data_IF_645764582967
#
_entry.id   IF_645764582967
#
_cell.length_a   1.000
_cell.length_b   1.000
_cell.length_c   1.000
_cell.angle_alpha   90.00
_cell.angle_beta   90.00
_cell.angle_gamma   90.00
#
_symmetry.space_group_name_H-M   'P 1'
#
loop_
_entity.id
_entity.type
_entity.pdbx_description
1 polymer ?
#
# COMPACT_ATOMS: atom_id res chain seq x y z
N UNK A 1 -4.13 -8.89 -18.19
CA UNK A 1 -4.85 -8.35 -17.56
C UNK A 1 -3.93 -7.37 -17.82
N UNK A 2 -4.80 -5.68 -17.81
CA UNK A 2 -4.39 -4.14 -18.10
C UNK A 2 -3.17 -4.11 -16.44
N UNK A 3 -2.38 -3.35 -16.99
CA UNK A 3 -1.29 -3.31 -15.89
C UNK A 3 -2.02 -2.39 -15.29
N UNK A 4 -1.67 -3.07 -13.90
CA UNK A 4 -2.88 -2.47 -12.76
C UNK A 4 -2.64 -0.94 -12.30
N UNK A 5 -2.19 -0.09 -12.78
CA UNK A 5 -1.87 0.82 -11.82
C UNK A 5 -2.91 1.49 -11.48
N UNK A 6 -2.28 2.08 -10.34
CA UNK A 6 -3.05 2.77 -9.03
C UNK A 6 -2.37 4.13 -8.86
N UNK A 7 -3.57 4.83 -9.29
CA UNK A 7 -2.72 5.94 -8.74
C UNK A 7 -3.42 6.50 -7.73
N UNK A 8 -2.92 6.85 -6.34
CA UNK A 8 -3.53 7.07 -5.03
C UNK A 8 -3.41 9.26 -4.89
N UNK A 9 -4.83 9.48 -5.03
CA UNK A 9 -4.62 10.92 -4.88
C UNK A 9 -5.16 11.48 -3.94
N UNK A 10 -4.33 12.42 -2.75
CA UNK A 10 -5.56 12.71 -1.37
C UNK A 10 -5.29 14.25 -1.44
N UNK A 11 -6.30 14.68 -1.11
CA UNK A 11 -5.96 16.04 -1.36
C UNK A 11 -6.56 17.03 0.28
N UNK A 12 -5.98 17.49 0.88
CA UNK A 12 -6.52 18.16 2.52
C UNK A 12 -6.90 19.71 1.77
N UNK A 13 -8.09 20.16 2.50
CA UNK A 13 -8.17 21.50 2.46
C UNK A 13 -7.54 22.38 3.90
N UNK A 14 -6.94 23.20 3.87
CA UNK A 14 -7.05 24.13 5.04
C UNK A 14 -8.15 24.79 5.26
N UNK A 15 -9.28 24.30 5.67
CA UNK A 15 -10.31 24.90 6.25
C UNK A 15 -10.89 24.69 7.30
N UNK A 16 -11.44 25.53 8.56
CA UNK A 16 -11.98 25.23 9.84
C UNK A 16 -13.36 24.50 9.31
N UNK A 17 -13.35 23.15 9.75
CA UNK A 17 -14.41 22.40 9.56
C UNK A 17 -15.73 22.62 9.71
N UNK A 18 -16.68 23.50 8.97
CA UNK A 18 -18.17 23.38 9.21
C UNK A 18 -18.68 22.06 8.74
N UNK A 19 -19.89 21.54 9.33
CA UNK A 19 -20.39 20.71 8.28
C UNK A 19 -20.61 20.48 7.07
N UNK A 20 -21.23 21.59 6.53
CA UNK A 20 -20.99 22.09 5.34
C UNK A 20 -19.78 21.93 4.32
N UNK A 21 -18.64 22.13 4.97
CA UNK A 21 -17.57 22.09 4.65
C UNK A 21 -17.03 20.84 4.32
N UNK A 22 -17.49 19.68 4.91
CA UNK A 22 -16.76 17.76 4.60
C UNK A 22 -18.09 17.36 3.23
N UNK A 23 -18.96 18.36 3.24
CA UNK A 23 -19.73 18.42 1.55
C UNK A 23 -18.82 18.64 0.27
N UNK A 24 -18.35 20.04 0.65
CA UNK A 24 -17.48 20.63 -0.31
C UNK A 24 -16.87 19.81 -0.41
N UNK A 25 -15.56 19.10 0.72
CA UNK A 25 -14.33 18.91 0.34
C UNK A 25 -14.38 17.46 -0.60
N UNK A 26 -15.93 16.76 0.15
CA UNK A 26 -15.77 14.99 -0.95
C UNK A 26 -16.17 16.04 -2.34
N UNK A 27 -17.00 17.11 -2.73
CA UNK A 27 -17.26 17.20 -3.96
C UNK A 27 -16.27 17.80 -5.10
N UNK A 28 -15.03 19.00 -4.36
CA UNK A 28 -13.96 18.99 -4.54
C UNK A 28 -12.86 18.13 -4.91
N UNK A 29 -12.61 16.89 -4.12
CA UNK A 29 -11.65 15.75 -4.26
C UNK A 29 -12.55 14.57 -5.55
N UNK A 30 -14.23 14.84 -5.41
CA UNK A 30 -14.16 14.12 -6.99
C UNK A 30 -13.81 14.52 -8.38
N UNK A 31 -14.17 16.01 -8.33
CA UNK A 31 -14.09 17.01 -9.87
C UNK A 31 -12.25 16.80 -9.32
N UNK A 32 -11.74 16.76 -8.94
CA UNK A 32 -10.21 16.46 -9.25
C UNK A 32 -10.01 14.97 -9.76
N UNK A 33 -10.50 14.25 -8.91
CA UNK A 33 -10.68 12.80 -9.54
C UNK A 33 -10.94 12.66 -10.87
N UNK A 34 -12.01 13.17 -11.16
CA UNK A 34 -12.61 12.99 -12.86
C UNK A 34 -12.03 13.41 -13.56
N UNK A 35 -11.51 14.66 -13.66
CA UNK A 35 -10.62 15.52 -14.35
C UNK A 35 -9.11 14.48 -14.36
N UNK A 36 -8.56 14.74 -13.46
CA UNK A 36 -7.54 13.61 -13.86
C UNK A 36 -7.97 12.17 -14.22
N UNK A 37 -8.96 11.40 -14.58
CA UNK A 37 -9.35 10.11 -15.12
C UNK A 37 -9.48 10.72 -16.65
N UNK A 38 -10.09 11.94 -16.76
CA UNK A 38 -10.55 12.25 -18.06
C UNK A 38 -9.30 12.61 -18.85
N UNK A 39 -8.21 13.49 -18.01
CA UNK A 39 -7.27 13.64 -18.88
C UNK A 39 -5.90 12.43 -19.17
N UNK A 40 -6.51 11.24 -18.54
CA UNK A 40 -5.82 10.30 -18.72
C UNK A 40 -6.37 8.96 -19.90
N UNK A 41 -7.57 9.73 -20.49
CA UNK A 41 -8.35 9.08 -21.54
C UNK A 41 -8.84 7.65 -20.84
N UNK A 42 -9.47 8.04 -19.96
CA UNK A 42 -10.11 6.81 -19.23
C UNK A 42 -11.69 7.30 -20.34
N UNK A 43 -11.80 5.91 -20.89
CA UNK A 43 -13.39 6.17 -21.29
C UNK A 43 -14.32 5.26 -20.30
N UNK A 44 -14.05 4.05 -19.72
CA UNK A 44 -14.99 3.86 -18.67
C UNK A 44 -14.75 4.03 -17.45
N UNK A 45 -15.10 4.20 -16.23
CA UNK A 45 -15.28 4.81 -14.90
C UNK A 45 -16.31 4.43 -13.89
N UNK A 46 -15.45 3.73 -12.92
CA UNK A 46 -16.05 2.69 -11.81
C UNK A 46 -15.98 3.53 -10.72
N UNK A 47 -16.31 4.75 -10.08
CA UNK A 47 -15.89 5.14 -8.94
C UNK A 47 -16.70 4.74 -7.72
N UNK A 48 -16.26 4.61 -6.35
CA UNK A 48 -16.33 4.15 -5.38
C UNK A 48 -16.20 5.15 -4.55
N UNK A 49 -17.05 5.25 -3.18
CA UNK A 49 -17.45 6.26 -2.21
C UNK A 49 -18.21 5.41 -1.08
N UNK A 50 -17.69 6.08 0.42
CA UNK A 50 -18.31 5.67 1.61
C UNK A 50 -19.78 6.36 2.31
N UNK A 51 -20.09 7.68 1.31
CA UNK A 51 -20.95 8.44 1.77
C UNK A 51 -21.99 7.88 0.74
N UNK A 52 -23.12 7.09 1.39
CA UNK A 52 -24.93 6.92 0.39
C UNK A 52 -25.39 8.11 0.09
N UNK A 53 -25.09 9.56 1.17
CA UNK A 53 -25.57 10.65 0.78
C UNK A 53 -25.22 11.14 -1.03
N UNK A 54 -23.67 11.26 -1.15
CA UNK A 54 -23.09 12.08 -2.27
C UNK A 54 -23.35 10.94 -3.31
N UNK A 55 -23.09 9.15 -3.07
CA UNK A 55 -23.64 8.27 -4.24
C UNK A 55 -24.80 8.30 -4.46
N UNK A 56 -25.63 9.24 -3.59
CA UNK A 56 -27.49 8.83 -4.40
C UNK A 56 -27.72 10.24 -4.77
N UNK A 57 -27.32 11.29 -4.55
CA UNK A 57 -27.24 12.53 -5.14
C UNK A 57 -26.07 12.51 -6.97
N UNK A 58 -24.98 12.29 -6.81
CA UNK A 58 -24.73 12.55 -8.34
C UNK A 58 -25.07 11.71 -9.00
N UNK A 59 -25.89 9.94 -8.82
CA UNK A 59 -26.77 9.44 -9.13
C UNK A 59 -28.03 9.80 -9.50
N UNK A 60 -28.24 11.09 -9.19
CA UNK A 60 -29.79 11.72 -9.73
C UNK A 60 -30.75 11.27 -9.05
N UNK A 61 -30.41 10.56 -7.94
CA UNK A 61 -31.67 9.71 -6.80
C UNK A 61 -32.26 10.47 -5.93
N UNK A 62 -31.15 11.87 -5.33
CA UNK A 62 -31.70 12.13 -4.39
C UNK A 62 -31.55 13.73 -5.27
N UNK A 63 -32.67 14.80 -4.28
CA UNK A 63 -31.88 15.84 -5.26
C UNK A 63 -31.37 16.51 -4.45
N UNK A 64 -30.32 17.30 -4.85
CA UNK A 64 -29.55 18.50 -3.68
C UNK A 64 -30.59 19.96 -3.21
N UNK A 65 -30.35 20.24 -2.10
CA UNK A 65 -31.72 21.15 -1.10
C UNK A 65 -30.91 22.58 -1.47
N UNK A 66 -29.25 22.45 -1.44
CA UNK A 66 -28.42 23.51 -1.75
C UNK A 66 -27.75 23.87 -2.70
N UNK A 67 -28.46 25.51 -2.98
CA UNK A 67 -27.61 26.38 -4.24
C UNK A 67 -26.41 26.32 -4.46
N UNK A 68 -26.00 26.18 -3.75
CA UNK A 68 -24.17 25.76 -3.64
C UNK A 68 -23.87 24.20 -4.38
N UNK A 69 -24.30 23.59 -3.50
CA UNK A 69 -24.40 22.05 -3.66
C UNK A 69 -24.95 21.61 -5.47
N UNK A 70 -25.86 22.63 -6.02
CA UNK A 70 -26.32 22.44 -6.99
C UNK A 70 -25.12 23.09 -8.52
N UNK A 71 -24.05 23.83 -7.68
CA UNK A 71 -23.39 24.62 -9.39
C UNK A 71 -22.31 23.06 -9.41
N UNK A 72 -21.91 22.45 -8.29
CA UNK A 72 -21.13 21.22 -8.49
C UNK A 72 -21.73 20.09 -9.21
N UNK A 73 -22.89 19.97 -9.07
CA UNK A 73 -23.78 18.88 -10.00
C UNK A 73 -23.52 19.35 -11.48
N UNK A 74 -23.73 20.36 -11.36
CA UNK A 74 -23.94 20.89 -13.09
C UNK A 74 -22.31 20.89 -13.68
N UNK A 75 -21.05 20.99 -12.97
CA UNK A 75 -19.90 21.16 -13.11
C UNK A 75 -19.52 18.90 -13.10
N UNK A 76 -19.97 18.31 -12.54
CA UNK A 76 -20.15 16.93 -12.65
C UNK A 76 -20.19 16.86 -13.78
N UNK A 77 -21.58 16.67 -13.85
CA UNK A 77 -22.36 16.61 -15.22
C UNK A 77 -21.28 16.59 -16.50
N UNK A 78 -21.17 17.80 -16.29
CA UNK A 78 -20.20 18.42 -17.83
C UNK A 78 -18.69 17.43 -17.75
N UNK A 79 -18.18 17.54 -16.64
CA UNK A 79 -16.85 16.30 -16.89
C UNK A 79 -17.56 14.55 -17.13
N UNK A 80 -18.56 13.98 -16.44
CA UNK A 80 -19.17 13.05 -16.80
C UNK A 80 -19.58 12.36 -18.11
N UNK A 81 -19.90 13.80 -18.99
CA UNK A 81 -19.97 13.55 -20.58
C UNK A 81 -18.61 13.16 -21.56
N UNK A 82 -17.71 13.25 -20.52
CA UNK A 82 -16.35 12.88 -21.29
C UNK A 82 -16.03 11.26 -21.14
N UNK A 83 -16.82 10.43 -20.26
CA UNK A 83 -16.57 9.10 -19.97
C UNK A 83 -18.12 8.43 -21.28
N UNK A 84 -17.65 7.20 -21.60
CA UNK A 84 -18.60 6.54 -22.38
C UNK A 84 -19.49 6.42 -21.14
N UNK A 85 -18.78 5.69 -20.05
CA UNK A 85 -19.76 5.01 -19.09
C UNK A 85 -19.21 5.61 -17.64
N UNK A 86 -20.00 5.95 -16.96
CA UNK A 86 -19.75 6.10 -15.55
C UNK A 86 -20.41 5.41 -14.50
N UNK A 87 -19.84 4.33 -13.37
CA UNK A 87 -20.60 4.02 -12.77
C UNK A 87 -20.37 4.37 -11.10
N UNK A 88 -21.44 4.63 -10.62
CA UNK A 88 -21.24 4.88 -9.25
C UNK A 88 -21.33 3.58 -8.36
N UNK A 89 -21.15 3.52 -7.12
CA UNK A 89 -21.05 2.05 -6.53
C UNK A 89 -20.62 2.54 -4.85
N UNK A 90 -21.68 2.35 -4.21
CA UNK A 90 -21.27 2.57 -2.69
C UNK A 90 -20.50 1.76 -1.99
N UNK A 91 -19.11 1.83 -1.49
CA UNK A 91 -18.34 1.16 -0.83
C UNK A 91 -18.35 1.38 0.76
N UNK A 92 -18.23 0.13 1.46
CA UNK A 92 -18.47 0.04 2.83
C UNK A 92 -16.94 1.00 3.32
N UNK A 93 -16.90 0.81 4.22
CA UNK A 93 -15.52 1.64 5.16
C UNK A 93 -14.67 0.69 5.62
N UNK A 94 -15.36 -0.80 5.85
CA UNK A 94 -14.36 -2.23 6.08
C UNK A 94 -14.07 -2.31 4.57
N UNK A 95 -14.23 -2.08 3.46
CA UNK A 95 -13.93 -2.20 1.94
C UNK A 95 -13.00 -1.29 1.48
N UNK A 96 -12.57 -0.24 1.93
CA UNK A 96 -12.01 1.33 1.61
C UNK A 96 -11.07 1.46 2.28
N UNK A 97 -10.41 0.20 3.00
CA UNK A 97 -9.10 0.77 3.78
C UNK A 97 -8.13 1.43 3.48
N UNK A 98 -8.03 1.20 1.93
CA UNK A 98 -6.60 2.03 1.20
C UNK A 98 -7.07 3.47 1.12
N UNK A 99 -8.66 3.80 0.99
CA UNK A 99 -8.30 5.47 0.65
C UNK A 99 -8.29 5.80 2.34
N UNK A 100 -9.19 5.15 3.17
CA UNK A 100 -8.70 5.75 4.77
C UNK A 100 -7.56 5.60 5.48
N UNK A 101 -6.27 5.14 4.77
CA UNK A 101 -5.40 4.70 5.26
C UNK A 101 -4.61 6.20 4.70
N UNK A 102 -4.92 6.43 3.28
CA UNK A 102 -4.28 7.60 2.65
C UNK A 102 -4.70 9.33 3.23
N UNK A 103 -6.41 9.03 3.64
CA UNK A 103 -7.15 9.83 3.97
C UNK A 103 -6.33 10.16 5.57
N UNK A 104 -6.24 9.45 6.03
CA UNK A 104 -5.37 9.26 7.40
C UNK A 104 -3.62 9.93 7.49
N UNK A 105 -2.96 9.50 6.48
CA UNK A 105 -1.82 9.72 6.09
C UNK A 105 -1.65 10.90 5.72
N UNK A 106 -2.86 11.75 4.93
CA UNK A 106 -2.72 13.29 4.46
C UNK A 106 -3.20 14.05 5.96
N UNK A 107 -3.88 13.55 6.23
CA UNK A 107 -4.13 14.60 7.62
C UNK A 107 -3.16 14.52 8.37
N UNK A 108 -2.07 13.62 8.77
CA UNK A 108 -1.21 13.26 9.73
C UNK A 108 -0.12 14.37 8.92
N UNK A 109 -0.31 14.84 8.00
CA UNK A 109 1.08 15.80 6.96
C UNK A 109 0.62 17.09 6.61
N UNK A 110 2.02 17.23 7.09
CA UNK A 110 1.74 19.19 7.41
C UNK A 110 2.89 19.23 5.73
N UNK A 111 1.52 20.22 5.18
CA UNK A 111 2.49 20.22 4.28
C UNK A 111 3.10 21.90 4.15
N UNK A 112 4.67 21.99 4.08
CA UNK A 112 5.25 23.24 3.96
C UNK A 112 4.56 24.32 2.87
N UNK A 113 4.49 25.36 3.38
CA UNK A 113 3.96 26.42 2.34
C UNK A 113 4.78 27.07 1.41
N UNK A 114 5.80 26.21 1.14
CA UNK A 114 6.25 26.31 0.09
C UNK A 114 6.31 25.06 -1.37
N UNK A 115 5.45 24.22 -1.04
CA UNK A 115 4.89 23.36 -2.03
C UNK A 115 3.51 22.70 -1.66
N UNK A 116 2.78 22.66 -3.12
CA UNK A 116 1.76 22.86 -3.28
C UNK A 116 1.03 21.25 -3.62
N UNK A 117 2.27 20.15 -3.38
CA UNK A 117 2.24 18.58 -3.24
C UNK A 117 3.02 17.93 -2.21
N UNK A 118 2.74 16.65 -2.11
CA UNK A 118 3.93 15.63 -1.31
C UNK A 118 3.36 14.70 -2.26
N UNK A 119 4.34 14.53 -2.51
CA UNK A 119 4.97 12.88 -3.52
C UNK A 119 4.99 11.59 -2.24
N UNK A 120 4.16 11.06 -2.53
CA UNK A 120 4.89 9.23 -1.63
C UNK A 120 4.81 8.37 -2.49
N UNK A 121 5.76 7.69 -2.48
CA UNK A 121 6.11 6.33 -2.91
C UNK A 121 6.23 5.14 -2.33
N UNK A 122 5.22 4.28 -2.46
CA UNK A 122 5.11 2.83 -1.32
C UNK A 122 5.37 1.92 -2.51
N UNK A 123 6.90 1.40 -2.26
CA UNK A 123 7.41 0.02 -3.35
C UNK A 123 7.05 -1.18 -2.22
N UNK A 124 6.25 -2.07 -2.79
CA UNK A 124 6.73 -3.59 -2.61
C UNK A 124 7.77 -3.85 -2.79
N UNK A 125 8.35 -4.57 -1.79
CA UNK A 125 9.77 -5.39 -1.50
C UNK A 125 9.31 -6.70 -1.83
N UNK A 126 9.40 -7.33 -2.95
CA UNK A 126 9.28 -9.29 -2.38
C UNK A 126 10.37 -9.77 -1.69
N UNK A 127 11.50 -9.16 -1.86
CA UNK A 127 12.90 -9.60 -1.18
C UNK A 127 13.18 -9.51 0.08
N UNK A 128 13.27 -9.31 1.25
CA UNK A 128 13.30 -9.16 2.52
C UNK A 128 14.50 -8.67 2.44
N UNK A 129 14.85 -7.05 3.15
CA UNK A 129 16.06 -6.51 3.19
C UNK A 129 17.38 -6.96 3.42
N UNK A 130 17.93 -7.77 4.06
CA UNK A 130 18.58 -9.16 4.34
C UNK A 130 19.10 -9.97 3.12
N UNK A 131 18.33 -10.19 2.05
CA UNK A 131 19.30 -10.78 0.69
C UNK A 131 20.32 -9.54 0.12
N UNK A 132 20.26 -8.24 0.24
CA UNK A 132 21.32 -7.41 0.04
C UNK A 132 22.37 -7.42 0.63
N UNK A 133 22.38 -7.10 2.37
CA UNK A 133 23.43 -7.35 2.96
C UNK A 133 24.46 -8.34 3.40
N UNK A 134 23.91 -9.67 2.55
CA UNK A 134 25.48 -9.79 2.43
C UNK A 134 25.88 -9.98 0.90
N UNK A 135 26.93 -9.17 1.12
CA UNK A 135 28.13 -9.34 0.20
C UNK A 135 28.43 -10.42 -0.43
N UNK A 136 27.60 -11.03 -1.06
CA UNK A 136 28.43 -12.54 -1.66
C UNK A 136 28.53 -11.85 -2.63
N UNK A 137 30.03 -11.83 -2.43
CA UNK A 137 30.59 -11.76 -3.63
C UNK A 137 31.87 -13.16 -3.97
N UNK A 138 31.20 -14.43 -3.46
CA UNK A 138 31.59 -15.66 -3.53
C UNK A 138 30.00 -16.27 -4.18
N UNK A 139 30.33 -16.69 -5.65
CA UNK A 139 29.89 -17.85 -6.37
C UNK A 139 28.87 -18.94 -5.19
N UNK A 140 28.11 -19.01 -5.14
CA UNK A 140 27.80 -20.12 -4.34
C UNK A 140 28.05 -21.35 -4.68
N UNK A 141 29.09 -21.85 -4.45
CA UNK A 141 29.51 -23.46 -4.60
C UNK A 141 28.26 -24.40 -4.05
N UNK A 142 27.67 -25.04 -4.72
CA UNK A 142 26.29 -25.71 -5.27
C UNK A 142 26.45 -27.22 -3.75
N UNK A 143 27.60 -26.89 -3.31
CA UNK A 143 27.57 -27.71 -2.30
C UNK A 143 27.33 -27.15 -0.43
N UNK A 144 27.07 -26.12 -0.48
CA UNK A 144 26.59 -25.72 0.88
C UNK A 144 25.15 -25.49 1.13
N UNK A 145 24.51 -25.73 1.79
CA UNK A 145 23.43 -25.73 2.12
C UNK A 145 23.05 -24.32 2.30
N UNK A 146 21.95 -23.66 1.70
CA UNK A 146 21.81 -21.91 1.98
C UNK A 146 21.63 -21.34 3.79
N UNK A 147 21.23 -22.20 4.32
CA UNK A 147 21.03 -21.90 5.79
C UNK A 147 22.07 -21.86 7.10
N UNK A 148 23.76 -22.46 6.07
CA UNK A 148 24.18 -22.85 7.01
C UNK A 148 24.96 -21.90 8.17
N UNK A 149 24.82 -20.56 7.59
CA UNK A 149 25.20 -19.64 8.73
C UNK A 149 24.24 -19.71 9.87
N UNK A 150 23.23 -19.33 9.50
CA UNK A 150 21.58 -19.41 10.04
C UNK A 150 22.19 -20.16 11.46
N UNK A 151 22.46 -21.76 11.45
CA UNK A 151 22.28 -23.02 11.61
C UNK A 151 23.79 -22.81 13.02
N UNK A 152 24.65 -22.31 12.15
CA UNK A 152 26.41 -22.15 13.01
C UNK A 152 26.16 -20.45 13.73
N UNK A 153 25.65 -20.04 13.39
CA UNK A 153 24.96 -19.08 14.39
C UNK A 153 23.77 -19.26 15.50
N UNK A 154 23.09 -19.97 15.13
CA UNK A 154 22.49 -20.66 16.34
C UNK A 154 22.60 -21.88 16.98
N UNK A 155 23.83 -22.66 16.23
CA UNK A 155 24.46 -23.50 17.85
C UNK A 155 25.64 -22.91 18.34
N UNK A 156 26.53 -21.89 17.63
CA UNK A 156 27.84 -21.07 18.76
C UNK A 156 27.55 -20.58 18.89
N UNK A 157 26.36 -19.42 18.67
CA UNK A 157 25.69 -18.24 19.38
C UNK A 157 27.15 -16.96 18.47
N UNK A 158 28.13 -17.64 17.84
CA UNK A 158 29.07 -16.59 17.20
C UNK A 158 29.13 -16.25 15.52
N UNK A 159 29.51 -15.08 15.23
CA UNK A 159 29.47 -14.55 14.14
C UNK A 159 30.82 -15.03 13.29
N UNK A 160 30.55 -15.14 12.04
CA UNK A 160 31.96 -14.94 11.07
C UNK A 160 32.78 -13.59 11.75
N UNK A 161 34.21 -14.23 11.55
CA UNK A 161 34.53 -13.21 12.09
C UNK A 161 34.72 -11.92 11.37
N UNK A 162 34.89 -12.33 9.81
CA UNK A 162 34.59 -11.17 8.82
C UNK A 162 33.32 -10.57 8.49
N UNK A 163 32.63 -10.95 9.54
CA UNK A 163 30.57 -10.34 9.07
C UNK A 163 30.94 -8.79 9.60
N UNK A 164 30.51 -8.06 8.56
CA UNK A 164 30.26 -6.83 8.97
C UNK A 164 29.23 -6.37 10.65
N UNK A 165 28.89 -5.47 10.87
CA UNK A 165 27.96 -4.89 12.07
C UNK A 165 26.62 -5.40 11.51
N UNK A 166 26.30 -4.72 10.04
CA UNK A 166 24.65 -4.49 9.87
C UNK A 166 24.23 -5.65 9.21
N UNK A 167 25.84 -6.69 8.84
CA UNK A 167 25.56 -8.36 8.99
C UNK A 167 24.97 -8.68 9.95
N UNK A 168 25.80 -8.59 11.12
CA UNK A 168 25.74 -9.49 12.29
C UNK A 168 23.95 -9.22 12.69
N UNK A 169 23.52 -7.57 12.64
CA UNK A 169 22.21 -7.54 12.77
C UNK A 169 21.23 -8.41 11.67
N UNK A 170 21.22 -8.20 10.84
CA UNK A 170 20.45 -9.03 9.81
C UNK A 170 20.75 -10.68 10.52
N UNK A 171 21.47 -11.22 10.16
CA UNK A 171 21.62 -12.72 10.89
C UNK A 171 20.68 -12.79 12.03
N UNK A 172 21.03 -11.68 13.29
CA UNK A 172 20.10 -12.04 14.20
C UNK A 172 18.71 -11.85 14.09
N UNK A 173 18.26 -10.74 13.45
CA UNK A 173 16.70 -10.70 12.86
C UNK A 173 16.21 -11.98 12.03
N UNK A 174 17.20 -12.22 10.79
CA UNK A 174 17.02 -13.73 10.24
C UNK A 174 16.81 -14.89 11.18
N UNK A 175 17.70 -14.98 12.04
CA UNK A 175 17.65 -16.50 13.15
C UNK A 175 16.23 -16.47 14.04
N UNK A 176 15.76 -15.43 14.64
CA UNK A 176 15.19 -15.29 15.47
C UNK A 176 13.67 -16.18 15.11
N UNK A 177 13.42 -16.38 13.19
CA UNK A 177 12.12 -16.64 13.09
C UNK A 177 12.94 -18.32 12.52
N UNK A 178 14.02 -18.61 12.97
CA UNK A 178 13.89 -20.20 13.25
C UNK A 178 14.76 -21.28 14.51
N UNK A 179 14.62 -21.86 14.78
CA UNK A 179 14.71 -22.66 16.05
C UNK A 179 15.84 -23.91 15.68
N UNK A 180 16.16 -24.14 16.84
CA UNK A 180 17.11 -25.32 16.93
C UNK A 180 16.62 -26.50 17.55
N UNK A 181 16.38 -27.64 16.85
CA UNK A 181 15.90 -28.74 17.95
C UNK A 181 16.55 -29.87 17.41
N UNK A 182 17.42 -30.73 18.03
CA UNK A 182 18.06 -31.67 18.19
C UNK A 182 18.95 -31.56 17.05
N UNK A 183 19.74 -30.70 16.63
CA UNK A 183 21.17 -30.20 15.26
C UNK A 183 19.77 -29.62 14.72
N UNK A 184 18.67 -30.23 14.00
CA UNK A 184 18.19 -29.72 12.52
C UNK A 184 17.49 -28.01 12.96
N UNK A 185 17.26 -27.16 11.66
CA UNK A 185 16.77 -26.06 11.50
C UNK A 185 15.67 -26.33 11.32
N UNK A 186 14.60 -25.48 12.32
CA UNK A 186 13.11 -25.39 11.87
C UNK A 186 12.60 -24.04 11.61
N UNK A 187 12.18 -23.28 10.49
CA UNK A 187 11.71 -21.89 10.11
C UNK A 187 10.08 -22.28 10.93
N UNK A 188 9.63 -21.26 11.60
CA UNK A 188 8.24 -21.01 11.76
C UNK A 188 7.53 -19.95 11.08
N UNK A 189 6.50 -20.97 10.67
CA UNK A 189 5.29 -19.98 9.44
C UNK A 189 4.73 -18.97 10.37
N UNK A 190 3.62 -18.36 9.32
CA UNK A 190 2.48 -17.56 10.27
C UNK A 190 1.66 -18.10 11.24
N UNK A 191 1.44 -19.88 10.81
CA UNK A 191 0.11 -20.49 11.99
C UNK A 191 1.14 -21.24 12.90
N UNK A 192 2.23 -20.25 13.12
CA UNK A 192 3.16 -21.67 14.48
C UNK A 192 3.64 -23.03 13.99
N UNK A 193 3.35 -23.43 12.45
CA UNK A 193 4.06 -24.69 12.26
C UNK A 193 5.54 -24.52 11.98
N UNK A 194 6.15 -25.56 12.57
CA UNK A 194 7.73 -25.18 12.56
C UNK A 194 7.74 -26.34 11.18
N UNK A 195 8.47 -25.80 10.19
CA UNK A 195 9.07 -26.65 9.07
C UNK A 195 10.53 -26.75 9.13
N UNK A 196 10.74 -28.29 8.47
CA UNK A 196 12.15 -28.38 8.79
C UNK A 196 13.50 -27.94 7.30
N UNK A 197 14.38 -27.06 8.01
CA UNK A 197 14.90 -27.00 6.89
C UNK A 197 15.88 -27.92 5.98
N UNK A 198 15.27 -28.23 4.78
CA UNK A 198 16.37 -29.10 4.06
C UNK A 198 16.89 -28.91 3.37
N UNK A 199 18.07 -29.61 2.48
CA UNK A 199 18.73 -29.12 1.65
C UNK A 199 18.00 -29.71 0.23
N UNK A 200 19.08 -28.86 -1.06
CA UNK A 200 17.62 -29.10 -2.44
C UNK A 200 17.88 -30.87 -2.42
N UNK A 201 19.14 -31.45 -1.76
CA UNK A 201 19.26 -33.05 -2.47
C UNK A 201 18.29 -33.48 -1.54
N UNK A 202 17.88 -33.38 -0.44
CA UNK A 202 16.49 -33.94 0.40
C UNK A 202 15.19 -33.45 0.31
N UNK A 203 14.51 -32.66 -0.79
CA UNK A 203 13.93 -32.23 -1.13
C UNK A 203 12.86 -32.76 -1.74
N UNK A 204 12.27 -34.61 -1.66
CA UNK A 204 11.44 -35.48 -2.71
C UNK A 204 10.36 -34.79 -1.84
#
# INVERSE_FOLDING_TARGET
MPLNTHIPISIKLDSEVTKNAVEYEVCIVWLVGLEAAASLGVKYLRVFDDSSLIINQISRRWKVRSTSLSMYQAHLDQIAEQFEEIEYTYLSRDDDQFADALAKLASMLNVPNESDAITLKVELREEPPYCYAIDDDSEPTKEEPWYKDILCYKTSGEFHSKTSPRAKRALRLLASQYDLYLGELYKYTPNKVKMLCVHQNRAK
#
